data_IF_473349828122
#
_entry.id   IF_473349828122
#
_cell.length_a   1.000
_cell.length_b   1.000
_cell.length_c   1.000
_cell.angle_alpha   90.00
_cell.angle_beta   90.00
_cell.angle_gamma   90.00
#
_symmetry.space_group_name_H-M   'P 1'
#
loop_
_entity.id
_entity.type
_entity.pdbx_description
1 polymer ?
#
# COMPACT_ATOMS: atom_id res chain seq x y z
N UNK A 1 7.15 -8.54 -1.01
CA UNK A 1 6.27 -7.69 -0.57
C UNK A 1 6.30 -7.36 0.75
N UNK A 2 6.50 -6.54 1.78
CA UNK A 2 6.14 -6.37 3.52
C UNK A 2 5.09 -4.68 3.34
N UNK A 3 4.92 -4.30 4.70
CA UNK A 3 3.88 -3.23 4.56
C UNK A 3 4.15 -2.98 6.11
N UNK A 4 4.84 -1.59 6.34
CA UNK A 4 4.13 -0.96 7.83
C UNK A 4 3.43 0.49 7.64
N UNK A 5 2.97 0.16 9.18
CA UNK A 5 2.27 1.14 9.37
C UNK A 5 2.28 2.13 10.52
N UNK A 6 1.95 3.61 9.77
CA UNK A 6 2.67 4.67 10.65
C UNK A 6 1.13 5.75 11.22
N UNK A 7 1.27 6.58 11.62
CA UNK A 7 -0.11 7.27 12.74
C UNK A 7 -0.70 7.85 10.95
N UNK A 8 0.18 8.53 10.12
CA UNK A 8 -0.56 9.06 8.98
C UNK A 8 0.00 8.32 7.72
N UNK A 9 0.76 7.63 7.54
CA UNK A 9 1.12 6.74 6.32
C UNK A 9 1.81 5.31 6.62
N UNK A 10 1.00 4.63 4.78
CA UNK A 10 1.24 3.51 4.78
C UNK A 10 2.50 3.02 4.18
N UNK A 11 3.35 2.29 4.40
CA UNK A 11 4.62 1.96 3.92
C UNK A 11 4.35 0.65 3.04
N UNK A 12 5.12 0.79 1.78
CA UNK A 12 5.07 -0.37 0.90
C UNK A 12 6.26 -0.84 0.22
N UNK A 13 7.25 -2.25 0.47
CA UNK A 13 8.54 -2.47 -0.58
C UNK A 13 8.36 -3.60 -0.92
N UNK A 14 9.12 -4.09 -1.77
CA UNK A 14 9.70 -5.74 -1.90
C UNK A 14 10.63 -5.88 -1.28
N UNK A 15 10.06 -6.56 0.12
CA UNK A 15 11.03 -7.57 0.51
C UNK A 15 12.19 -8.15 0.13
N UNK A 16 11.87 -8.52 -1.21
CA UNK A 16 13.50 -9.14 -2.15
C UNK A 16 14.16 -8.20 -2.29
N UNK A 17 14.00 -6.81 -2.47
CA UNK A 17 15.01 -5.85 -2.85
C UNK A 17 14.95 -4.77 -2.06
N UNK A 18 15.57 -5.36 -1.21
CA UNK A 18 15.79 -4.16 -0.03
C UNK A 18 16.21 -3.19 -0.26
N UNK A 19 17.26 -2.99 -1.12
CA UNK A 19 17.67 -1.43 -1.48
C UNK A 19 16.66 -0.90 -2.13
N UNK A 20 15.71 -1.49 -2.98
CA UNK A 20 14.86 -0.26 -3.56
C UNK A 20 13.98 0.17 -2.86
N UNK A 21 13.23 1.24 -3.99
CA UNK A 21 12.20 2.15 -3.33
C UNK A 21 11.23 1.48 -2.54
N UNK A 22 10.80 2.27 -1.11
CA UNK A 22 10.01 2.10 -0.54
C UNK A 22 8.63 3.58 -1.17
N UNK A 23 7.72 3.00 -1.62
CA UNK A 23 5.94 3.72 -1.76
C UNK A 23 5.63 4.28 -0.53
N UNK A 24 4.99 5.17 -0.19
CA UNK A 24 4.63 6.41 1.01
C UNK A 24 3.12 5.83 0.22
N UNK A 25 1.82 5.85 1.05
CA UNK A 25 0.42 6.12 0.80
C UNK A 25 0.16 7.06 2.18
N UNK A 26 -0.97 7.96 1.74
CA UNK A 26 -1.66 8.49 2.83
C UNK A 26 -2.62 7.41 3.59
N UNK A 27 -2.82 7.75 4.64
CA UNK A 27 -3.79 6.51 5.45
C UNK A 27 -5.38 6.30 4.61
N UNK A 28 -5.82 7.27 4.55
CA UNK A 28 -7.24 7.60 3.94
C UNK A 28 -7.00 7.38 2.06
N UNK A 29 -6.61 7.37 1.83
CA UNK A 29 -5.78 6.49 0.09
C UNK A 29 -5.84 5.20 0.56
N UNK A 30 -4.89 5.12 0.96
CA UNK A 30 -4.60 3.07 1.28
C UNK A 30 -5.99 2.44 1.75
N UNK A 31 -6.77 3.14 2.66
CA UNK A 31 -7.80 2.24 2.40
C UNK A 31 -9.26 2.72 1.65
N UNK A 32 -9.11 3.76 1.12
CA UNK A 32 -10.10 3.96 0.00
C UNK A 32 -9.35 2.89 -1.32
N UNK A 33 -8.01 2.80 -1.12
CA UNK A 33 -7.76 1.53 -2.40
C UNK A 33 -8.22 0.57 -1.70
N UNK A 34 -8.10 -0.18 -0.61
CA UNK A 34 -8.35 -1.76 -0.26
C UNK A 34 -9.74 -1.63 -0.46
N UNK A 35 -10.54 -0.61 -0.16
CA UNK A 35 -12.02 -0.76 -0.56
C UNK A 35 -12.48 -0.83 -1.71
N UNK A 36 -11.68 -0.51 -2.89
CA UNK A 36 -12.20 -0.80 -4.33
C UNK A 36 -11.37 -1.78 -4.68
N UNK A 37 -10.23 -2.46 -4.03
CA UNK A 37 -9.45 -3.45 -4.88
C UNK A 37 -10.81 -4.69 -3.88
N UNK A 38 -11.36 -4.66 -2.72
CA UNK A 38 -12.59 -5.67 -2.63
C UNK A 38 -13.84 -5.25 -3.20
N UNK A 39 -14.06 -4.48 -3.70
CA UNK A 39 -15.16 -4.02 -4.61
C UNK A 39 -15.10 -4.41 -6.08
N UNK A 40 -14.30 -4.62 -6.44
CA UNK A 40 -13.50 -5.47 -7.72
C UNK A 40 -13.61 -4.63 -8.67
N UNK A 41 -13.01 -3.17 -8.22
CA UNK A 41 -12.64 -1.92 -9.13
C UNK A 41 -11.77 -2.36 -9.80
N UNK A 42 -10.68 -2.94 -9.94
CA UNK A 42 -9.43 -2.76 -10.62
C UNK A 42 -9.94 -4.93 -11.11
N UNK A 43 -10.27 -5.42 -11.06
CA UNK A 43 -10.57 -6.95 -11.69
C UNK A 43 -10.96 -6.92 -13.36
N UNK A 44 -10.54 -6.04 -14.12
CA UNK A 44 -10.43 -5.82 -15.35
C UNK A 44 -9.44 -6.01 -16.15
#
# INVERSE_FOLDING_TARGET
MEVATAAAAVFVRDSKDVSGPVLEFGVVGWAEFVAGVRAGEFDR
#
